data_IF_714532258855
#
_entry.id   IF_714532258855
#
_cell.length_a   1.000
_cell.length_b   1.000
_cell.length_c   1.000
_cell.angle_alpha   90.00
_cell.angle_beta   90.00
_cell.angle_gamma   90.00
#
_symmetry.space_group_name_H-M   'P 1'
#
loop_
_entity.id
_entity.type
_entity.pdbx_description
1 polymer ?
#
# COMPACT_ATOMS: atom_id res chain seq x y z
N UNK A 1 23.45 -3.29 5.92
CA UNK A 1 22.43 -1.89 6.33
C UNK A 1 20.88 -2.53 6.19
N UNK A 2 20.73 -2.02 7.69
CA UNK A 2 18.67 -2.41 7.53
C UNK A 2 18.37 -1.27 7.18
N UNK A 3 17.06 -1.77 6.43
CA UNK A 3 15.98 -0.65 5.56
C UNK A 3 14.65 -1.39 6.02
N UNK A 4 13.90 -0.29 6.16
CA UNK A 4 12.64 -0.27 6.66
C UNK A 4 11.83 0.20 5.72
N UNK A 5 10.67 -0.07 4.97
CA UNK A 5 9.90 0.10 3.72
C UNK A 5 8.40 0.41 4.39
N UNK A 6 8.16 1.80 4.00
CA UNK A 6 6.96 2.35 4.21
C UNK A 6 5.95 2.33 2.87
N UNK A 7 4.85 2.02 3.08
CA UNK A 7 3.86 1.64 2.27
C UNK A 7 2.69 2.90 2.53
N UNK A 8 2.57 4.04 2.01
CA UNK A 8 1.73 5.27 1.79
C UNK A 8 1.10 5.60 0.32
N UNK A 9 -0.33 4.74 0.93
CA UNK A 9 -1.61 4.67 0.41
C UNK A 9 -2.44 6.00 0.31
N UNK A 10 -2.27 7.03 -0.66
CA UNK A 10 -3.22 7.90 -0.63
C UNK A 10 -4.61 7.51 -1.68
N UNK A 11 -5.51 8.48 -1.54
CA UNK A 11 -6.75 8.92 -2.79
C UNK A 11 -6.40 8.93 -3.88
N UNK A 12 -5.04 9.23 -4.41
CA UNK A 12 -4.81 9.44 -6.11
C UNK A 12 -3.57 8.99 -6.36
N UNK A 13 -2.61 8.50 -5.48
CA UNK A 13 -1.50 7.54 -5.65
C UNK A 13 -0.75 7.15 -4.32
N UNK A 14 -0.53 5.73 -4.66
CA UNK A 14 0.46 5.35 -3.59
C UNK A 14 2.04 5.38 -4.17
N UNK A 15 3.06 4.76 -2.70
CA UNK A 15 4.04 5.07 -3.37
C UNK A 15 4.48 4.27 -1.82
N UNK A 16 5.85 3.01 -2.20
CA UNK A 16 7.04 2.95 -1.63
C UNK A 16 8.04 3.55 -0.98
N UNK A 17 8.58 3.68 -0.31
CA UNK A 17 9.64 4.59 0.90
C UNK A 17 10.12 3.60 1.29
N UNK A 18 11.85 3.28 0.85
CA UNK A 18 12.56 2.81 1.72
C UNK A 18 13.43 4.06 2.78
N UNK A 19 13.73 3.42 4.00
CA UNK A 19 13.98 4.24 4.98
C UNK A 19 15.45 3.40 5.85
N UNK A 20 16.32 4.24 5.85
CA UNK A 20 17.56 3.70 6.72
C UNK A 20 18.13 5.11 7.62
N UNK A 21 19.36 4.18 8.35
CA UNK A 21 19.75 5.41 9.04
C UNK A 21 21.31 4.92 8.58
N UNK A 22 21.49 6.54 8.29
CA UNK A 22 22.89 6.67 7.53
C UNK A 22 23.81 7.96 8.17
N UNK A 23 24.97 7.89 9.20
CA UNK A 23 25.21 8.72 9.78
C UNK A 23 24.94 9.36 10.53
N UNK A 24 23.97 8.53 11.35
CA UNK A 24 22.89 9.16 12.44
C UNK A 24 21.35 9.56 11.25
N UNK A 25 21.42 9.92 10.22
CA UNK A 25 20.58 10.61 9.87
C UNK A 25 19.60 9.42 8.87
N UNK A 26 18.44 10.06 8.79
CA UNK A 26 17.19 8.97 8.66
C UNK A 26 17.14 10.06 6.97
N UNK A 27 17.83 8.55 5.91
CA UNK A 27 17.74 8.31 4.66
C UNK A 27 16.58 7.78 3.81
N UNK A 28 15.59 8.61 2.73
CA UNK A 28 14.33 8.41 2.25
C UNK A 28 14.77 7.83 0.83
N UNK A 29 14.26 6.72 0.11
CA UNK A 29 14.08 6.58 -1.47
C UNK A 29 12.74 6.08 -1.95
N UNK A 30 12.14 6.78 -2.57
CA UNK A 30 11.20 6.06 -3.31
C UNK A 30 11.57 5.12 -3.98
N UNK A 31 10.89 3.41 -3.99
CA UNK A 31 11.17 2.71 -4.76
C UNK A 31 9.82 2.53 -5.79
N UNK A 32 8.70 2.62 -5.25
CA UNK A 32 7.44 2.30 -6.73
C UNK A 32 6.33 3.27 -6.32
N UNK A 33 5.61 3.74 -6.95
CA UNK A 33 4.60 4.40 -7.61
C UNK A 33 3.70 3.98 -8.47
N UNK A 34 2.21 3.96 -7.47
CA UNK A 34 1.67 3.65 -8.60
C UNK A 34 -0.13 4.79 -8.26
N UNK A 35 -0.92 4.59 -9.69
CA UNK A 35 -1.63 5.58 -9.85
C UNK A 35 -3.54 5.08 -8.84
N UNK A 36 -3.84 5.81 -7.78
CA UNK A 36 -5.05 5.35 -6.96
C UNK A 36 -6.25 6.05 -7.73
N UNK A 37 -7.83 5.49 -7.22
CA UNK A 37 -8.43 6.18 -7.51
C UNK A 37 -9.66 5.00 -7.38
N UNK A 38 -10.97 5.93 -7.22
CA UNK A 38 -12.55 5.12 -6.96
C UNK A 38 -12.58 5.31 -8.52
N UNK A 39 -13.65 4.21 -8.43
CA UNK A 39 -13.83 3.44 -9.96
C UNK A 39 -15.39 2.90 -9.67
N UNK A 40 -16.34 2.81 -10.81
CA UNK A 40 -17.52 2.70 -11.01
C UNK A 40 -17.84 1.17 -10.60
N UNK A 41 -18.00 0.84 -9.97
CA UNK A 41 -18.85 -1.11 -9.70
C UNK A 41 -20.46 -0.79 -9.26
N UNK A 42 -21.16 -1.71 -11.20
CA UNK A 42 -22.34 -1.78 -10.75
C UNK A 42 -22.74 -0.57 -10.13
N UNK A 43 -22.55 0.60 -10.52
CA UNK A 43 -23.46 2.13 -10.17
C UNK A 43 -22.90 2.62 -8.83
N UNK A 44 -21.82 2.02 -7.91
CA UNK A 44 -21.28 2.24 -6.99
C UNK A 44 -19.70 2.66 -7.19
N UNK A 45 -19.79 3.80 -6.25
CA UNK A 45 -17.67 4.14 -6.48
C UNK A 45 -17.18 3.59 -4.96
N UNK A 46 -16.26 2.62 -5.94
CA UNK A 46 -15.72 1.64 -5.01
C UNK A 46 -13.82 1.80 -5.13
N UNK A 47 -13.74 0.93 -4.12
CA UNK A 47 -11.98 1.23 -4.54
C UNK A 47 -11.73 -0.32 -5.27
N UNK A 48 -10.90 -0.63 -6.00
CA UNK A 48 -10.13 -2.18 -6.50
C UNK A 48 -9.30 -2.37 -5.62
N UNK A 49 -9.61 -3.57 -4.23
CA UNK A 49 -8.80 -3.88 -3.08
C UNK A 49 -7.89 -4.90 -4.52
N UNK A 50 -8.32 -5.47 -4.98
CA UNK A 50 -7.25 -6.22 -5.44
C UNK A 50 -6.16 -5.78 -6.09
N UNK A 51 -6.75 -4.97 -7.03
CA UNK A 51 -5.31 -4.20 -7.91
C UNK A 51 -4.65 -3.52 -6.21
N UNK A 52 -5.09 -3.21 -5.14
CA UNK A 52 -4.27 -2.21 -4.50
C UNK A 52 -3.30 -3.33 -3.81
N UNK A 53 -3.95 -4.32 -3.31
CA UNK A 53 -3.20 -5.30 -2.67
C UNK A 53 -1.92 -5.74 -4.00
N UNK A 54 -2.27 -5.76 -5.02
CA UNK A 54 -1.04 -6.23 -6.18
C UNK A 54 -0.24 -5.44 -5.84
N UNK A 55 -0.14 -3.99 -6.07
CA UNK A 55 0.31 -2.81 -6.16
C UNK A 55 1.40 -2.78 -4.68
N UNK A 56 0.83 -3.35 -3.66
CA UNK A 56 1.48 -3.58 -2.40
C UNK A 56 2.48 -4.76 -3.01
N UNK A 57 2.43 -5.52 -3.11
CA UNK A 57 3.40 -6.88 -3.19
C UNK A 57 4.30 -6.57 -4.20
N UNK A 58 4.00 -6.09 -5.54
CA UNK A 58 4.87 -5.43 -6.55
C UNK A 58 5.92 -4.38 -6.16
N UNK A 59 5.29 -3.73 -5.60
CA UNK A 59 6.51 -2.54 -4.85
C UNK A 59 7.44 -3.28 -3.76
N UNK A 60 6.78 -4.50 -2.98
CA UNK A 60 7.53 -5.17 -1.78
C UNK A 60 8.87 -6.30 -2.86
N UNK A 61 8.56 -6.25 -4.02
CA UNK A 61 9.11 -6.97 -4.60
C UNK A 61 10.33 -6.48 -5.47
N UNK A 62 9.72 -4.99 -5.67
CA UNK A 62 10.60 -4.28 -6.36
C UNK A 62 12.14 -3.83 -5.29
N UNK A 63 11.95 -3.96 -3.87
CA UNK A 63 13.10 -3.90 -3.23
C UNK A 63 14.29 -4.81 -3.55
N UNK A 64 15.43 -4.62 -4.00
CA UNK A 64 16.72 -5.11 -4.19
C UNK A 64 17.05 -5.96 -3.06
N UNK A 65 16.99 -5.62 -1.75
CA UNK A 65 17.01 -6.83 -0.45
C UNK A 65 16.03 -6.60 0.38
N UNK A 66 15.98 -7.68 0.98
CA UNK A 66 14.47 -7.61 2.00
C UNK A 66 14.42 -6.58 3.21
N UNK A 67 13.65 -6.19 3.21
CA UNK A 67 13.77 -4.95 4.52
C UNK A 67 13.17 -5.78 5.60
N UNK A 68 13.79 -4.90 6.79
CA UNK A 68 13.79 -5.33 8.24
C UNK A 68 12.11 -5.81 8.77
N UNK A 69 11.22 -4.38 8.01
CA UNK A 69 9.92 -4.49 8.25
C UNK A 69 9.14 -3.77 7.18
N UNK A 70 7.74 -4.21 6.95
CA UNK A 70 6.88 -3.07 5.96
C UNK A 70 5.65 -3.08 6.77
N UNK A 71 5.34 -1.48 6.81
CA UNK A 71 4.47 -0.90 7.48
C UNK A 71 3.16 -0.21 6.20
N UNK A 72 1.98 -0.52 6.31
CA UNK A 72 1.53 -0.29 5.25
C UNK A 72 0.27 1.20 6.26
N UNK A 73 0.24 2.34 5.53
CA UNK A 73 -0.69 3.79 6.05
C UNK A 73 -1.52 3.76 4.80
N UNK A 74 -2.82 4.62 5.06
CA UNK A 74 -4.06 4.63 3.91
C UNK A 74 -4.92 5.83 4.43
N UNK A 75 -5.50 5.92 4.10
CA UNK A 75 -6.89 6.98 4.08
C UNK A 75 -8.01 6.27 5.44
N UNK A 76 -8.81 7.32 6.56
CA UNK A 76 -9.52 7.00 7.19
C UNK A 76 -10.96 6.55 5.92
N UNK A 77 -12.17 6.91 7.18
CA UNK A 77 -13.43 6.67 7.13
C UNK A 77 -13.93 5.55 5.70
N UNK A 78 -13.35 4.49 5.25
CA UNK A 78 -13.57 3.49 4.80
C UNK A 78 -13.23 2.15 5.45
N UNK A 79 -14.44 0.99 4.62
CA UNK A 79 -14.65 -0.06 5.36
C UNK A 79 -14.79 -1.08 3.88
N UNK A 80 -14.30 -2.48 4.92
CA UNK A 80 -15.27 -3.60 4.16
C UNK A 80 -15.63 -4.63 4.98
N UNK A 81 -16.42 -5.02 4.57
CA UNK A 81 -17.59 -6.02 5.41
C UNK A 81 -16.92 -7.29 5.28
N UNK A 82 -16.84 -8.28 5.77
CA UNK A 82 -16.08 -9.26 5.94
C UNK A 82 -17.31 -10.72 6.37
N UNK A 83 -17.17 -11.48 5.93
CA UNK A 83 -18.21 -12.64 6.05
C UNK A 83 -17.39 -13.25 7.06
N UNK A 84 -17.63 -14.64 7.61
CA UNK A 84 -17.62 -15.38 9.11
C UNK A 84 -16.33 -16.43 8.15
N UNK A 85 -15.45 -16.29 6.80
CA UNK A 85 -14.62 -17.16 6.62
C UNK A 85 -14.22 -16.32 5.91
N UNK A 86 -14.00 -15.05 6.47
CA UNK A 86 -13.18 -13.47 6.25
C UNK A 86 -13.07 -12.74 4.83
N UNK A 87 -13.81 -13.67 4.09
CA UNK A 87 -14.54 -13.17 2.99
C UNK A 87 -15.20 -11.71 2.66
N UNK A 88 -14.45 -10.73 1.63
CA UNK A 88 -15.45 -9.75 1.63
C UNK A 88 -16.50 -9.66 0.64
N UNK A 89 -17.67 -9.32 1.46
CA UNK A 89 -19.23 -9.63 0.81
C UNK A 89 -19.78 -8.06 0.12
N UNK A 90 -18.65 -7.42 0.28
CA UNK A 90 -19.16 -6.23 -0.47
C UNK A 90 -17.99 -5.07 -0.31
N UNK A 91 -18.13 -4.68 -2.47
CA UNK A 91 -16.86 -3.55 -2.02
C UNK A 91 -16.75 -2.79 -1.36
N UNK A 92 -15.19 -2.01 -1.22
CA UNK A 92 -14.96 -1.26 -0.36
C UNK A 92 -15.29 0.00 -0.71
#
# INVERSE_FOLDING_TARGET
MKTYLAVDIGASSGRHILGWLEDGKLKLKEIYRFKNGAEDQNGHLCWDIDRLESEVIDGIAACETAPESVAVDTWAVDYVLLGKNGERICPA
#
